data_IF_484807826247
#
_entry.id   IF_484807826247
#
_cell.length_a   1.000
_cell.length_b   1.000
_cell.length_c   1.000
_cell.angle_alpha   90.00
_cell.angle_beta   90.00
_cell.angle_gamma   90.00
#
_symmetry.space_group_name_H-M   'P 1'
#
loop_
_entity.id
_entity.type
_entity.pdbx_description
1 polymer ?
#
# COMPACT_ATOMS: atom_id res chain seq x y z
N UNK A 1 -11.05 4.72 11.97
CA UNK A 1 -10.31 4.65 10.35
C UNK A 1 -9.66 5.85 9.63
N UNK A 2 -8.14 5.68 9.71
CA UNK A 2 -7.79 6.82 8.58
C UNK A 2 -6.74 5.82 7.53
N UNK A 3 -7.35 6.48 6.05
CA UNK A 3 -6.59 5.99 4.99
C UNK A 3 -5.99 7.35 4.30
N UNK A 4 -5.15 7.34 3.96
CA UNK A 4 -4.43 8.37 3.23
C UNK A 4 -4.20 7.39 1.37
N UNK A 5 -4.42 8.21 1.12
CA UNK A 5 -4.10 7.84 -0.50
C UNK A 5 -3.69 9.02 -1.46
N UNK A 6 -2.18 8.86 -1.95
CA UNK A 6 -1.17 9.53 -2.46
C UNK A 6 -0.58 9.17 -3.78
N UNK A 7 -1.14 10.09 -4.73
CA UNK A 7 -0.03 9.60 -5.80
C UNK A 7 1.63 10.00 -5.77
N UNK A 8 2.64 9.23 -5.42
CA UNK A 8 4.20 9.85 -5.36
C UNK A 8 4.86 9.93 -6.24
N UNK A 9 4.50 10.32 -7.57
CA UNK A 9 4.98 10.48 -8.09
C UNK A 9 6.45 9.61 -8.36
N UNK A 10 6.51 8.12 -8.08
CA UNK A 10 7.72 7.47 -7.52
C UNK A 10 8.73 7.47 -5.92
N UNK A 11 9.35 6.97 -6.27
CA UNK A 11 10.35 7.15 -4.57
C UNK A 11 9.96 7.54 -3.54
N UNK A 12 8.28 6.32 -3.62
CA UNK A 12 8.22 6.54 -2.03
C UNK A 12 8.80 6.41 -0.59
N UNK A 13 9.98 5.18 -1.10
CA UNK A 13 10.68 4.63 0.49
C UNK A 13 11.34 6.06 0.60
N UNK A 14 11.81 7.40 -0.09
CA UNK A 14 12.13 8.54 0.45
C UNK A 14 11.01 9.38 1.03
N UNK A 15 9.77 8.98 0.95
CA UNK A 15 8.84 10.28 1.31
C UNK A 15 7.59 9.36 2.18
N UNK A 16 8.10 8.15 2.88
CA UNK A 16 7.25 8.02 3.41
C UNK A 16 7.16 8.26 5.08
N UNK A 17 8.28 8.92 5.76
CA UNK A 17 8.18 10.03 6.73
C UNK A 17 7.06 11.07 6.88
N UNK A 18 7.06 11.58 5.87
CA UNK A 18 5.93 12.51 5.42
C UNK A 18 4.10 11.81 6.20
N UNK A 19 3.99 10.47 5.67
CA UNK A 19 3.09 10.25 5.85
C UNK A 19 2.58 9.55 6.87
N UNK A 20 3.57 8.92 7.67
CA UNK A 20 3.75 8.36 9.05
C UNK A 20 2.99 8.99 10.17
N UNK A 21 3.64 10.43 9.63
CA UNK A 21 3.50 11.20 11.01
C UNK A 21 1.63 11.32 11.29
N UNK A 22 1.47 11.21 10.05
CA UNK A 22 -0.16 11.72 10.49
C UNK A 22 -1.05 9.98 11.11
N UNK A 23 -0.17 9.29 11.33
CA UNK A 23 -0.88 8.18 11.87
C UNK A 23 -1.99 7.10 11.36
N UNK A 24 -1.42 6.88 10.06
CA UNK A 24 -2.50 5.90 9.07
C UNK A 24 -2.71 5.05 9.40
N UNK A 25 -4.06 4.38 9.05
CA UNK A 25 -4.54 3.17 9.51
C UNK A 25 -3.81 2.17 8.19
N UNK A 26 -4.53 2.80 7.17
CA UNK A 26 -3.79 2.41 5.71
C UNK A 26 -3.40 3.49 4.76
N UNK A 27 -2.16 3.06 3.91
CA UNK A 27 -1.99 3.72 2.84
C UNK A 27 -2.12 3.66 1.81
N UNK A 28 -2.55 4.03 0.59
CA UNK A 28 -2.69 3.11 -0.60
C UNK A 28 -1.79 4.60 -1.72
N UNK A 29 -0.87 4.21 -2.17
CA UNK A 29 0.40 5.09 -2.82
C UNK A 29 0.01 4.40 -4.34
N UNK A 30 -0.27 5.26 -5.49
CA UNK A 30 -0.23 5.34 -6.54
C UNK A 30 1.03 5.57 -7.33
N UNK A 31 1.63 4.86 -8.43
CA UNK A 31 3.26 5.05 -8.80
C UNK A 31 4.10 4.90 -7.84
N UNK A 32 3.85 3.76 -7.16
CA UNK A 32 4.60 2.67 -6.22
C UNK A 32 5.43 1.74 -6.72
N UNK A 33 6.90 1.86 -6.27
CA UNK A 33 7.88 0.86 -6.50
C UNK A 33 7.28 -0.02 -5.54
N UNK A 34 7.70 -1.58 -6.50
CA UNK A 34 7.40 -3.03 -5.92
C UNK A 34 7.91 -2.94 -4.32
N UNK A 35 7.24 -4.17 -3.53
CA UNK A 35 7.64 -4.30 -3.03
C UNK A 35 9.10 -5.03 -1.95
N UNK A 36 9.77 -5.84 -2.58
CA UNK A 36 11.25 -5.32 -2.92
C UNK A 36 12.32 -4.33 -2.76
N UNK A 37 11.86 -3.60 -3.74
CA UNK A 37 12.65 -2.31 -3.43
C UNK A 37 12.69 -1.29 -2.09
N UNK A 38 10.99 -1.56 -1.57
CA UNK A 38 10.44 -0.64 -0.41
C UNK A 38 11.43 -1.36 0.77
N UNK A 39 10.87 -2.85 1.25
CA UNK A 39 11.75 -3.45 2.29
C UNK A 39 13.12 -2.96 2.34
N UNK A 40 14.13 -2.96 1.31
CA UNK A 40 15.75 -2.80 1.23
C UNK A 40 16.13 -1.65 2.21
N UNK A 41 15.27 -0.47 2.93
CA UNK A 41 15.55 0.49 3.41
C UNK A 41 14.01 1.23 3.99
N UNK A 42 13.39 0.25 4.75
CA UNK A 42 12.89 0.10 5.77
C UNK A 42 12.65 -0.42 6.89
N UNK A 43 13.64 -0.19 7.82
CA UNK A 43 14.25 -0.86 8.85
C UNK A 43 13.08 -0.77 10.16
N UNK A 44 12.42 0.41 9.85
CA UNK A 44 10.92 0.41 11.56
C UNK A 44 9.67 0.92 11.01
N UNK A 45 9.45 1.08 9.39
CA UNK A 45 8.78 1.42 9.00
C UNK A 45 7.41 0.50 8.31
N UNK A 46 7.88 -0.98 9.11
CA UNK A 46 7.04 -2.09 8.39
C UNK A 46 5.43 -1.85 8.67
N UNK A 47 4.81 -1.97 7.33
CA UNK A 47 3.54 -2.26 7.73
C UNK A 47 3.23 -3.81 7.90
N UNK A 48 2.32 -4.14 8.78
CA UNK A 48 1.69 -5.29 9.02
C UNK A 48 1.06 -6.40 7.93
N UNK A 49 0.84 -5.31 7.37
CA UNK A 49 0.55 -6.60 5.53
C UNK A 49 0.48 -5.41 4.11
N UNK A 50 1.29 -5.83 3.44
CA UNK A 50 1.87 -4.96 2.45
C UNK A 50 1.23 -5.80 1.25
N UNK A 51 0.56 -4.98 0.10
CA UNK A 51 0.16 -5.87 -1.18
C UNK A 51 0.51 -4.18 -2.17
N UNK A 52 1.13 -5.14 -3.28
CA UNK A 52 1.59 -4.25 -4.42
C UNK A 52 0.59 -4.98 -5.69
N UNK A 53 -0.16 -4.16 -6.73
CA UNK A 53 -0.64 -4.34 -7.62
C UNK A 53 0.16 -3.62 -8.97
N UNK A 54 0.90 -4.25 -9.43
CA UNK A 54 1.39 -3.45 -10.96
C UNK A 54 1.67 -4.23 -12.22
N UNK A 55 1.60 -4.36 -12.97
CA UNK A 55 2.47 -4.70 -14.31
C UNK A 55 3.46 -5.04 -14.39
N UNK A 56 4.14 -5.34 -15.70
CA UNK A 56 5.25 -5.58 -16.30
C UNK A 56 6.60 -4.79 -15.49
N UNK A 57 6.62 -3.62 -15.52
CA UNK A 57 7.28 -2.69 -14.67
C UNK A 57 7.12 -2.06 -13.16
N UNK A 58 8.54 -2.59 -12.53
CA UNK A 58 8.22 -2.67 -11.07
C UNK A 58 8.75 -1.42 -10.47
N UNK A 59 9.02 -0.58 -10.95
CA UNK A 59 8.93 1.18 -10.44
C UNK A 59 7.47 1.56 -10.60
N UNK A 60 6.33 0.64 -11.10
CA UNK A 60 4.93 1.55 -11.47
C UNK A 60 4.08 0.64 -10.87
N UNK A 61 3.25 1.13 -10.23
CA UNK A 61 1.82 0.13 -9.43
C UNK A 61 1.13 0.28 -8.34
N UNK A 62 0.03 0.40 -7.86
CA UNK A 62 -0.80 0.31 -6.87
C UNK A 62 -0.20 0.06 -5.32
N UNK A 63 0.83 0.57 -4.49
CA UNK A 63 1.32 0.14 -3.26
C UNK A 63 -0.17 0.41 -2.04
N UNK A 64 -0.63 -1.17 -1.62
CA UNK A 64 -1.79 -0.82 -0.27
C UNK A 64 -1.05 -1.55 1.12
N UNK A 65 -0.75 -0.71 2.03
CA UNK A 65 -0.29 -0.65 3.39
C UNK A 65 -0.80 -0.61 4.69
N UNK A 66 -0.82 -1.86 5.27
CA UNK A 66 -1.41 -1.77 6.56
C UNK A 66 -0.42 -1.63 7.65
N UNK A 67 -1.07 -0.24 8.29
CA UNK A 67 -0.55 -0.14 10.08
C UNK A 67 -1.46 -0.56 11.12
N UNK A 68 -2.62 -0.97 11.02
CA UNK A 68 -2.84 -1.96 12.20
C UNK A 68 -3.71 -2.70 11.26
N UNK A 69 -3.90 -3.60 12.49
CA UNK A 69 -4.82 -5.28 11.86
C UNK A 69 -6.01 -5.07 11.49
N UNK A 70 -6.40 -5.48 10.00
CA UNK A 70 -7.65 -5.58 9.61
C UNK A 70 -7.79 -7.04 8.88
N UNK A 71 -8.58 -7.59 9.07
CA UNK A 71 -8.77 -8.91 8.28
C UNK A 71 -9.71 -8.44 6.46
N UNK A 72 -8.74 -9.28 5.94
CA UNK A 72 -9.24 -9.22 4.25
C UNK A 72 -10.05 -10.02 4.01
N UNK A 73 -11.11 -9.76 3.44
CA UNK A 73 -12.31 -10.58 3.63
C UNK A 73 -12.36 -11.49 2.32
N UNK A 74 -11.96 -9.68 0.71
CA UNK A 74 -12.26 -10.57 -0.37
C UNK A 74 -11.15 -9.40 -1.08
N UNK A 75 -9.81 -9.97 -2.75
CA UNK A 75 -9.46 -9.05 -3.21
C UNK A 75 -10.30 -9.57 -4.68
N UNK A 76 -10.46 -8.63 -5.65
CA UNK A 76 -10.64 -9.09 -6.81
C UNK A 76 -9.83 -8.70 -7.90
N UNK A 77 -8.65 -9.59 -8.05
CA UNK A 77 -7.99 -9.40 -9.53
C UNK A 77 -8.87 -9.69 -10.84
N UNK A 78 -9.79 -8.25 -10.96
CA UNK A 78 -10.40 -8.42 -12.76
C UNK A 78 -9.07 -7.76 -13.49
N UNK A 79 -8.94 -8.81 -14.16
CA UNK A 79 -7.39 -8.60 -15.10
C UNK A 79 -7.67 -7.61 -15.95
N UNK A 80 -8.52 -7.45 -16.11
CA UNK A 80 -9.21 -6.43 -17.46
C UNK A 80 -8.69 -4.97 -17.53
N UNK A 81 -8.47 -4.49 -16.31
CA UNK A 81 -7.75 -3.08 -16.11
C UNK A 81 -6.77 -3.10 -15.03
N UNK A 82 -5.37 -2.78 -15.50
CA UNK A 82 -4.21 -3.12 -14.91
C UNK A 82 -3.99 -1.88 -13.58
N UNK A 83 -4.70 -1.42 -12.99
CA UNK A 83 -4.57 -0.40 -11.90
C UNK A 83 -5.84 -0.31 -10.91
N UNK A 84 -7.03 -0.95 -10.98
CA UNK A 84 -8.08 -1.52 -10.03
C UNK A 84 -8.01 -2.40 -9.02
N UNK A 85 -7.83 -1.57 -7.98
CA UNK A 85 -7.39 -2.92 -6.37
C UNK A 85 -8.34 -2.60 -5.92
N UNK A 86 -10.27 -3.92 -6.08
CA UNK A 86 -11.28 -3.64 -5.28
C UNK A 86 -10.24 -4.97 -3.89
N UNK A 87 -11.23 -3.95 -2.92
CA UNK A 87 -10.31 -4.82 -1.83
C UNK A 87 -11.35 -4.87 -0.71
N UNK A 88 -12.02 -5.79 -0.03
CA UNK A 88 -12.82 -5.87 1.06
C UNK A 88 -11.84 -6.14 2.30
N UNK A 89 -12.13 -5.30 3.24
CA UNK A 89 -11.64 -5.33 4.59
C UNK A 89 -12.51 -5.34 5.32
N UNK A 90 -12.14 -6.20 6.95
CA UNK A 90 -12.96 -5.86 7.81
C UNK A 90 -11.95 -5.57 9.37
N UNK A 91 -12.76 -5.05 10.19
CA UNK A 91 -11.67 -4.43 11.23
C UNK A 91 -11.65 -5.16 11.92
N UNK A 92 -10.58 -6.00 12.80
CA UNK A 92 -10.69 -7.06 13.73
C UNK A 92 -11.34 -6.38 15.50
N UNK A 93 -11.87 -5.51 15.58
CA UNK A 93 -12.19 -4.61 16.78
C UNK A 93 -13.65 -5.38 16.46
N UNK A 94 -14.12 -5.90 18.12
CA UNK A 94 -15.74 -5.52 18.26
C UNK A 94 -15.69 -4.26 18.61
#
# INVERSE_FOLDING_TARGET
MRIISWNCQGGYRKKIDNILELKPDIVVIQECENLERLRVFCNEKIPLKSFWFGGFYPHRGVGVFFYKDYQILSMENNISIEFIVPMKIMNNFE
#
